data_IF_539638354719
#
_entry.id   IF_539638354719
#
_cell.length_a   1.000
_cell.length_b   1.000
_cell.length_c   1.000
_cell.angle_alpha   90.00
_cell.angle_beta   90.00
_cell.angle_gamma   90.00
#
_symmetry.space_group_name_H-M   'P 1'
#
loop_
_entity.id
_entity.type
_entity.pdbx_description
1 polymer ?
#
# COMPACT_ATOMS: atom_id res chain seq x y z
N UNK A 1 1.92 16.92 -3.15
CA UNK A 1 1.01 15.96 -2.82
C UNK A 1 1.42 14.84 -3.01
N UNK A 2 0.74 14.18 -4.22
CA UNK A 2 1.28 12.31 -4.01
C UNK A 2 3.00 12.53 -4.41
N UNK A 3 3.57 13.37 -4.76
CA UNK A 3 5.62 13.15 -4.78
C UNK A 3 5.89 13.41 -3.44
N UNK A 4 5.02 14.22 -2.57
CA UNK A 4 5.88 13.98 -1.33
C UNK A 4 5.48 12.87 -0.20
N UNK A 5 4.32 12.20 -0.37
CA UNK A 5 4.18 10.69 0.00
C UNK A 5 5.25 10.07 -0.63
N UNK A 6 5.13 10.18 -1.77
CA UNK A 6 6.11 9.22 -2.92
C UNK A 6 7.67 9.14 -1.65
N UNK A 7 8.19 10.39 -1.69
CA UNK A 7 9.68 10.62 -0.83
C UNK A 7 9.35 10.25 0.36
N UNK A 8 8.45 10.69 1.18
CA UNK A 8 7.72 10.18 2.76
C UNK A 8 8.46 8.79 2.76
N UNK A 9 7.40 8.29 2.19
CA UNK A 9 6.88 6.51 2.15
C UNK A 9 8.68 5.65 1.76
N UNK A 10 9.31 6.33 0.60
CA UNK A 10 10.92 5.75 0.35
C UNK A 10 11.47 5.95 1.33
N UNK A 11 11.83 6.97 1.97
CA UNK A 11 12.63 7.36 3.33
C UNK A 11 11.96 6.89 4.48
N UNK A 12 10.68 6.30 4.67
CA UNK A 12 10.48 5.38 5.92
C UNK A 12 10.92 4.23 6.14
N UNK A 13 11.10 3.42 4.01
CA UNK A 13 11.38 2.23 4.32
C UNK A 13 12.67 1.82 4.23
N UNK A 14 13.17 3.06 3.36
CA UNK A 14 14.93 2.26 3.43
C UNK A 14 15.07 3.05 5.03
N UNK A 15 14.94 4.14 5.60
CA UNK A 15 15.70 3.87 7.13
C UNK A 15 16.24 2.97 8.09
N UNK A 16 17.26 2.83 8.56
CA UNK A 16 17.55 1.67 9.10
C UNK A 16 17.07 0.29 8.37
N UNK A 17 17.03 0.74 7.21
CA UNK A 17 17.04 -1.20 6.66
C UNK A 17 15.13 -1.59 7.09
N UNK A 18 14.73 -0.61 7.47
CA UNK A 18 12.85 -1.13 7.74
C UNK A 18 12.38 -1.91 6.35
N UNK A 19 12.85 -2.35 5.29
CA UNK A 19 12.11 -2.98 4.30
C UNK A 19 12.24 -4.42 4.56
N UNK A 20 13.40 -4.68 5.92
CA UNK A 20 13.56 -6.29 5.61
C UNK A 20 12.55 -6.64 6.49
N UNK A 21 11.48 -6.03 7.53
CA UNK A 21 10.90 -6.33 8.10
C UNK A 21 8.97 -6.39 7.80
N UNK A 22 9.40 -5.74 6.76
CA UNK A 22 7.90 -5.63 5.59
C UNK A 22 8.06 -6.65 4.40
N UNK A 23 6.83 -7.51 4.60
CA UNK A 23 6.36 -8.24 3.82
C UNK A 23 5.96 -7.88 2.67
N UNK A 24 5.27 -7.12 2.27
CA UNK A 24 4.47 -6.12 1.04
C UNK A 24 3.90 -5.30 1.52
N UNK A 25 4.01 -3.93 0.76
CA UNK A 25 3.71 -2.86 0.17
C UNK A 25 2.22 -2.86 -0.69
N UNK A 26 1.29 -2.37 -0.36
CA UNK A 26 -0.04 -2.62 -1.29
C UNK A 26 -0.74 -0.95 -1.51
N UNK A 27 -0.35 -0.74 -2.51
CA UNK A 27 -1.32 0.48 -3.37
C UNK A 27 -2.28 0.15 -3.77
N UNK A 28 -3.60 0.50 -2.90
CA UNK A 28 -5.09 0.08 -2.64
C UNK A 28 -5.85 0.94 -3.37
N UNK A 29 -6.43 0.59 -4.77
CA UNK A 29 -7.34 1.68 -5.06
C UNK A 29 -8.93 1.03 -4.52
N UNK A 30 -9.70 1.99 -4.54
CA UNK A 30 -10.84 1.79 -4.14
C UNK A 30 -11.90 3.23 -5.26
N UNK A 31 -13.25 2.77 -5.23
CA UNK A 31 -14.26 3.97 -5.93
C UNK A 31 -15.32 3.90 -5.06
N UNK A 32 -16.34 4.68 -5.45
CA UNK A 32 -17.41 4.58 -4.43
C UNK A 32 -18.55 3.90 -5.15
N UNK A 33 -19.77 4.18 -4.58
CA UNK A 33 -20.42 2.87 -4.80
C UNK A 33 -21.38 2.59 -6.65
N UNK A 34 -20.96 4.18 -7.64
CA UNK A 34 -21.24 4.36 -8.88
C UNK A 34 -20.88 3.46 -9.75
N UNK A 35 -21.78 2.78 -10.79
CA UNK A 35 -21.04 2.24 -11.48
C UNK A 35 -19.73 2.82 -13.13
N UNK A 36 -18.60 2.17 -12.52
CA UNK A 36 -18.27 3.31 -13.25
C UNK A 36 -18.18 2.43 -14.93
N UNK A 37 -19.15 2.76 -15.73
CA UNK A 37 -19.19 1.83 -16.92
C UNK A 37 -18.15 2.56 -17.79
N UNK A 38 -17.92 3.51 -18.18
CA UNK A 38 -16.93 3.44 -19.25
C UNK A 38 -15.32 3.00 -18.88
N UNK A 39 -14.96 2.44 -17.92
CA UNK A 39 -13.85 1.72 -17.42
C UNK A 39 -14.52 -0.55 -17.70
N UNK A 40 -13.17 -1.16 -18.34
CA UNK A 40 -13.49 -2.38 -18.88
C UNK A 40 -13.05 -2.71 -17.37
N UNK A 41 -13.98 -4.13 -16.91
CA UNK A 41 -14.52 -4.67 -15.71
C UNK A 41 -14.82 -3.90 -14.58
N UNK A 42 -15.67 -2.46 -14.91
CA UNK A 42 -16.27 -1.10 -14.44
C UNK A 42 -15.70 -0.95 -12.96
N UNK A 43 -16.20 -1.16 -11.71
CA UNK A 43 -15.31 -0.51 -10.69
C UNK A 43 -14.04 -1.10 -10.44
N UNK A 44 -13.82 -2.31 -11.02
CA UNK A 44 -12.71 -3.28 -10.51
C UNK A 44 -11.95 -2.73 -11.37
N UNK A 45 -11.78 -2.81 -12.55
CA UNK A 45 -10.84 -1.51 -13.30
C UNK A 45 -10.35 -0.50 -12.73
N UNK A 46 -11.64 0.80 -13.23
CA UNK A 46 -10.98 1.70 -12.33
C UNK A 46 -10.36 1.82 -11.17
N UNK A 47 -10.50 0.72 -10.01
CA UNK A 47 -10.09 1.22 -8.76
C UNK A 47 -8.73 0.86 -9.36
N UNK A 48 -8.24 -0.65 -9.25
CA UNK A 48 -6.70 -1.11 -10.70
C UNK A 48 -6.19 -0.25 -11.18
N UNK A 49 -6.94 0.91 -12.34
CA UNK A 49 -6.02 1.65 -12.55
C UNK A 49 -5.80 3.15 -12.06
N UNK A 50 -6.23 3.07 -10.99
CA UNK A 50 -6.41 4.42 -10.32
C UNK A 50 -4.84 4.22 -9.36
N UNK A 51 -4.68 3.25 -8.73
CA UNK A 51 -3.77 2.04 -7.89
C UNK A 51 -2.49 2.16 -8.58
N UNK A 52 -2.58 2.12 -10.35
CA UNK A 52 -1.52 1.22 -11.11
C UNK A 52 -0.97 2.95 -11.44
N UNK A 53 -2.04 4.64 -11.56
CA UNK A 53 -1.62 5.49 -11.94
C UNK A 53 -0.19 5.96 -10.77
N UNK A 54 -0.52 5.58 -9.95
CA UNK A 54 0.22 6.12 -8.41
C UNK A 54 1.40 4.94 -8.43
N UNK A 55 1.13 4.02 -8.60
CA UNK A 55 2.84 3.13 -8.88
C UNK A 55 3.69 3.59 -9.94
N UNK A 56 2.98 4.08 -11.45
CA UNK A 56 3.56 4.40 -12.35
C UNK A 56 4.38 5.64 -12.14
N UNK A 57 3.35 6.80 -11.71
CA UNK A 57 3.84 8.02 -11.03
C UNK A 57 5.34 8.36 -10.13
N UNK A 58 5.23 7.18 -9.20
CA UNK A 58 6.36 7.06 -8.00
C UNK A 58 7.19 6.22 -8.75
N UNK A 59 7.12 5.27 -9.58
CA UNK A 59 8.36 4.23 -10.18
C UNK A 59 8.99 4.89 -11.42
N UNK A 60 7.81 5.84 -12.29
CA UNK A 60 8.41 6.39 -13.48
C UNK A 60 8.90 8.06 -13.69
N UNK A 61 7.96 8.76 -12.53
CA UNK A 61 7.92 9.97 -12.83
C UNK A 61 9.07 10.91 -11.09
N UNK A 62 9.12 9.83 -10.27
CA UNK A 62 9.93 10.83 -9.32
C UNK A 62 11.63 10.43 -9.93
N UNK A 63 12.36 11.21 -9.01
CA UNK A 63 14.02 11.01 -8.82
C UNK A 63 14.16 9.76 -8.54
N UNK A 64 13.65 9.33 -7.56
CA UNK A 64 13.77 8.21 -6.41
C UNK A 64 13.26 6.67 -7.03
N UNK A 65 12.53 6.69 -8.47
CA UNK A 65 11.75 5.91 -9.42
C UNK A 65 12.58 4.56 -9.31
N UNK A 66 13.64 4.60 -9.63
CA UNK A 66 14.66 3.21 -10.08
C UNK A 66 14.86 2.67 -8.59
N UNK A 67 15.11 3.33 -7.38
CA UNK A 67 15.30 2.58 -6.15
C UNK A 67 13.64 2.48 -5.48
N UNK A 68 12.83 2.69 -5.59
CA UNK A 68 11.58 2.39 -5.38
C UNK A 68 11.48 1.29 -6.20
N UNK A 69 11.71 1.13 -7.62
CA UNK A 69 11.62 -0.70 -8.02
C UNK A 69 12.69 -1.59 -7.53
N UNK A 70 13.21 -1.14 -7.21
CA UNK A 70 14.81 -2.23 -6.49
C UNK A 70 14.16 -2.39 -5.45
N UNK A 71 13.16 -2.00 -4.04
CA UNK A 71 13.28 -2.38 -3.22
C UNK A 71 11.97 -4.02 -2.70
N UNK A 72 13.10 -4.45 -1.96
CA UNK A 72 12.86 -6.02 -1.99
C UNK A 72 12.64 -6.18 -0.31
N UNK A 73 11.58 -7.04 -0.18
CA UNK A 73 11.58 -7.56 1.06
C UNK A 73 12.52 -9.07 1.57
N UNK A 74 12.66 -9.07 3.10
CA UNK A 74 13.89 -10.13 3.20
C UNK A 74 13.68 -11.07 2.43
N UNK A 75 12.86 -11.71 2.02
CA UNK A 75 12.65 -12.93 1.46
C UNK A 75 13.34 -12.72 -0.36
N UNK A 76 13.87 -11.50 -0.84
CA UNK A 76 14.32 -10.68 -1.96
C UNK A 76 13.22 -10.72 -2.85
N UNK A 77 11.96 -10.67 -2.76
CA UNK A 77 10.47 -10.28 -3.70
C UNK A 77 10.18 -8.36 -3.42
N UNK A 78 9.83 -8.29 -5.16
CA UNK A 78 9.70 -6.56 -4.99
C UNK A 78 8.82 -6.36 -3.80
N UNK A 79 8.94 -5.06 -3.28
CA UNK A 79 8.35 -4.73 -2.10
C UNK A 79 6.54 -4.86 -2.37
N UNK A 80 6.70 -4.12 -3.36
CA UNK A 80 5.39 -3.07 -3.61
C UNK A 80 4.47 -4.03 -4.49
N UNK A 81 3.10 -3.91 -4.32
CA UNK A 81 2.20 -5.11 -4.72
C UNK A 81 1.03 -3.89 -5.50
N UNK A 82 0.06 -3.75 -6.22
CA UNK A 82 -1.15 -3.28 -6.64
C UNK A 82 -2.67 -3.92 -6.31
N UNK A 83 -3.28 -3.53 -5.75
CA UNK A 83 -4.57 -3.93 -5.71
C UNK A 83 -5.46 -3.26 -6.20
N UNK A 84 -6.60 -3.74 -6.64
CA UNK A 84 -8.28 -2.89 -6.77
C UNK A 84 -9.45 -3.32 -6.20
N UNK A 85 -9.99 -2.76 -5.37
CA UNK A 85 -11.33 -2.84 -4.72
C UNK A 85 -12.56 -3.04 -4.83
N UNK A 86 -12.65 -2.46 -5.90
CA UNK A 86 -13.83 -1.58 -6.77
C UNK A 86 -14.62 -1.31 -5.49
N UNK A 87 -16.02 -0.68 -5.20
CA UNK A 87 -16.44 -0.59 -3.84
C UNK A 87 -16.80 -1.68 -3.20
N UNK A 88 -16.34 -2.45 -3.00
CA UNK A 88 -16.34 -3.56 -2.30
C UNK A 88 -15.95 -3.46 -0.70
N UNK A 89 -14.77 -2.66 -0.27
CA UNK A 89 -14.72 -2.12 0.93
C UNK A 89 -14.91 -0.42 1.51
N UNK A 90 -16.13 0.03 1.19
CA UNK A 90 -16.40 1.44 1.33
C UNK A 90 -16.22 1.87 3.06
N UNK A 91 -15.27 2.75 2.97
CA UNK A 91 -15.22 3.52 4.44
C UNK A 91 -16.46 4.24 4.62
N UNK A 92 -17.52 4.45 3.90
CA UNK A 92 -18.76 4.92 3.97
C UNK A 92 -20.06 3.77 3.45
N UNK A 93 -20.72 3.27 4.54
CA UNK A 93 -21.58 2.25 3.34
C UNK A 93 -22.76 2.42 2.72
N UNK A 94 -23.13 4.11 3.00
CA UNK A 94 -24.07 4.63 2.43
C UNK A 94 -23.44 5.63 1.71
N UNK A 95 -23.56 6.00 0.70
CA UNK A 95 -22.46 6.92 0.02
C UNK A 95 -23.18 7.57 -0.90
N UNK A 96 -24.64 8.39 -0.39
CA UNK A 96 -25.88 8.78 -1.16
C UNK A 96 -25.64 10.46 -1.79
N UNK A 97 -24.00 10.97 -1.53
CA UNK A 97 -23.91 12.26 -1.63
C UNK A 97 -22.32 12.26 -2.31
N UNK A 98 -22.32 13.55 -2.72
CA UNK A 98 -21.03 13.55 -3.40
C UNK A 98 -19.78 13.59 -2.40
N UNK A 99 -20.02 13.93 -1.53
CA UNK A 99 -18.98 14.03 0.04
C UNK A 99 -18.46 12.72 0.15
N UNK A 100 -19.49 12.38 0.78
CA UNK A 100 -19.83 10.83 0.64
C UNK A 100 -18.90 9.64 0.24
N UNK A 101 -19.15 9.83 -1.39
CA UNK A 101 -18.81 9.48 -2.36
C UNK A 101 -17.02 9.24 -2.51
N UNK A 102 -16.89 10.75 -2.01
CA UNK A 102 -15.01 11.67 -2.22
C UNK A 102 -15.00 11.15 -1.14
N UNK A 103 -15.06 10.51 -0.17
CA UNK A 103 -14.55 9.60 1.11
C UNK A 103 -14.41 7.88 0.37
N UNK A 104 -15.16 7.43 -0.45
CA UNK A 104 -14.83 6.30 -0.88
C UNK A 104 -13.92 6.10 -2.24
N UNK A 105 -13.30 7.15 -2.82
CA UNK A 105 -13.09 7.36 -3.84
C UNK A 105 -11.68 7.18 -3.26
N UNK A 106 -10.55 6.69 -2.62
CA UNK A 106 -9.39 6.88 -2.03
C UNK A 106 -8.01 5.56 -2.82
N UNK A 107 -6.70 6.15 -2.53
CA UNK A 107 -6.32 5.23 -2.21
C UNK A 107 -5.65 4.77 -1.14
N UNK A 108 -5.67 3.47 -0.84
CA UNK A 108 -4.97 3.56 0.74
C UNK A 108 -3.59 2.50 0.21
N UNK A 109 -2.53 3.15 1.20
CA UNK A 109 -1.58 2.24 1.78
C UNK A 109 -1.39 0.91 2.53
N UNK A 110 -1.75 0.18 2.49
CA UNK A 110 -1.50 -1.76 3.00
C UNK A 110 -0.08 -2.08 3.62
N UNK A 111 0.29 -2.49 4.88
CA UNK A 111 1.86 -2.46 4.91
C UNK A 111 1.37 -4.07 5.66
N UNK A 112 1.57 -5.22 4.48
CA UNK A 112 1.95 -6.63 5.49
C UNK A 112 3.57 -6.62 6.08
N UNK A 113 3.31 -6.71 7.52
CA UNK A 113 4.37 -6.75 7.74
C UNK A 113 5.39 -8.46 8.02
N UNK A 114 6.31 -8.63 7.72
CA UNK A 114 6.63 -10.22 8.04
C UNK A 114 6.50 -10.80 9.50
N UNK A 115 6.27 -12.37 9.42
CA UNK A 115 5.60 -13.25 10.39
C UNK A 115 7.25 -13.06 11.10
N UNK A 116 7.45 -12.97 12.55
CA UNK A 116 8.74 -13.13 12.97
C UNK A 116 8.58 -14.96 13.31
N UNK A 117 9.92 -15.14 12.78
CA UNK A 117 10.55 -16.47 13.16
C UNK A 117 10.46 -17.02 14.22
N UNK A 118 9.87 -18.15 15.15
CA UNK A 118 9.66 -18.97 16.42
C UNK A 118 11.39 -18.23 17.31
N UNK A 119 12.58 -18.31 16.21
CA UNK A 119 13.69 -17.70 17.02
C UNK A 119 13.88 -16.27 17.07
N UNK A 120 13.35 -15.15 16.74
CA UNK A 120 12.78 -13.92 16.82
C UNK A 120 11.82 -13.56 17.61
N UNK A 121 10.98 -14.76 18.19
CA UNK A 121 10.20 -14.75 19.19
C UNK A 121 10.51 -14.74 20.19
N UNK A 122 11.44 -15.87 20.34
CA UNK A 122 12.25 -16.57 21.31
C UNK A 122 13.21 -15.69 21.92
N UNK A 123 14.21 -14.81 21.14
CA UNK A 123 14.95 -13.68 21.60
C UNK A 123 14.40 -12.50 22.18
N UNK A 124 13.20 -12.01 21.99
CA UNK A 124 12.23 -11.13 22.33
C UNK A 124 11.17 -11.48 23.39
N UNK A 125 10.99 -12.65 23.62
CA UNK A 125 10.88 -12.98 25.21
C UNK A 125 12.18 -13.35 25.77
N UNK A 126 13.31 -13.74 25.77
CA UNK A 126 14.05 -13.56 26.68
C UNK A 126 14.49 -12.33 27.40
N UNK A 127 14.35 -10.92 26.19
CA UNK A 127 14.88 -9.63 26.61
C UNK A 127 13.63 -9.23 27.48
N UNK A 128 12.26 -9.42 27.43
CA UNK A 128 11.13 -9.20 28.40
C UNK A 128 11.16 -9.48 29.89
N UNK A 129 12.18 -11.04 30.05
CA UNK A 129 12.56 -11.82 30.98
C UNK A 129 13.54 -11.41 31.63
N UNK A 130 14.76 -10.60 31.32
CA UNK A 130 15.02 -10.05 31.47
C UNK A 130 15.03 -8.46 32.01
N UNK A 131 14.58 -7.85 31.64
CA UNK A 131 13.77 -6.56 32.24
C UNK A 131 13.00 -6.59 33.09
N UNK A 132 12.42 -7.91 33.75
CA UNK A 132 11.52 -7.57 34.83
C UNK A 132 12.29 -8.10 36.09
#
# INVERSE_FOLDING_TARGET
>A
MVADIGYALYDAVVKNHRNIYIDTIFIEGHTDSRKAISFEMGNWGLSSYRAIAVWKFWSEKLDIGPSFKALKNSYGKPLFSISGYAATRPLIKIDNTTEKQRKNRRIDLRFSMKKPIISEYESVLNIMEILE
#
